data_IF_307091905817
#
_entry.id   IF_307091905817
#
_cell.length_a   1.000
_cell.length_b   1.000
_cell.length_c   1.000
_cell.angle_alpha   90.00
_cell.angle_beta   90.00
_cell.angle_gamma   90.00
#
_symmetry.space_group_name_H-M   'P 1'
#
loop_
_entity.id
_entity.type
_entity.pdbx_description
1 polymer ?
#
# COMPACT_ATOMS: atom_id res chain seq x y z
N UNK A 1 21.67 -16.27 -18.98
CA UNK A 1 20.58 -16.49 -18.47
C UNK A 1 20.39 -18.07 -18.49
N UNK A 2 20.79 -18.93 -18.92
CA UNK A 2 20.77 -20.46 -18.81
C UNK A 2 22.25 -20.67 -17.68
N UNK A 3 23.27 -20.19 -17.73
CA UNK A 3 24.16 -19.91 -16.79
C UNK A 3 24.12 -20.01 -15.26
N UNK A 4 22.94 -18.90 -15.07
CA UNK A 4 22.30 -18.75 -13.67
C UNK A 4 21.36 -19.77 -13.32
N UNK A 5 20.45 -20.44 -14.19
CA UNK A 5 19.59 -21.78 -13.68
C UNK A 5 20.18 -22.92 -13.42
N UNK A 6 21.86 -23.10 -14.25
CA UNK A 6 22.40 -24.53 -14.07
C UNK A 6 23.11 -24.12 -12.91
N UNK A 7 23.27 -22.97 -12.19
CA UNK A 7 24.14 -22.34 -11.23
C UNK A 7 23.44 -22.53 -9.74
N UNK A 8 22.13 -22.31 -9.91
CA UNK A 8 21.35 -22.22 -8.76
C UNK A 8 20.85 -23.46 -7.94
N UNK A 9 21.11 -24.55 -8.56
CA UNK A 9 21.23 -25.73 -7.52
C UNK A 9 19.01 -26.06 -7.57
N UNK A 10 18.45 -25.72 -8.09
CA UNK A 10 16.63 -25.56 -8.17
C UNK A 10 16.44 -26.27 -9.21
N UNK A 11 15.36 -27.01 -9.09
CA UNK A 11 14.71 -27.77 -10.08
C UNK A 11 13.82 -26.95 -10.97
N UNK A 12 14.75 -26.94 -12.39
CA UNK A 12 14.31 -26.22 -13.63
C UNK A 12 13.32 -26.98 -14.64
N UNK A 13 12.69 -26.28 -14.84
CA UNK A 13 11.53 -26.65 -16.16
C UNK A 13 12.37 -25.93 -16.86
N UNK A 14 12.31 -26.72 -18.58
CA UNK A 14 12.21 -25.85 -19.49
C UNK A 14 10.95 -26.26 -20.46
N UNK A 15 10.32 -25.29 -20.89
CA UNK A 15 9.12 -24.89 -21.36
C UNK A 15 9.02 -24.39 -22.64
N UNK A 16 8.36 -24.73 -23.69
CA UNK A 16 8.52 -24.29 -24.80
C UNK A 16 6.89 -24.20 -25.43
N UNK A 17 6.88 -22.86 -25.62
CA UNK A 17 5.63 -22.39 -25.73
C UNK A 17 5.17 -21.96 -27.36
N UNK A 18 4.36 -21.98 -27.62
CA UNK A 18 3.82 -22.06 -29.01
C UNK A 18 4.00 -23.23 -30.03
N UNK A 19 3.34 -24.13 -29.32
CA UNK A 19 3.76 -25.46 -30.02
C UNK A 19 2.30 -26.30 -30.30
N UNK A 20 2.05 -25.87 -31.28
CA UNK A 20 0.56 -26.40 -32.04
C UNK A 20 0.17 -27.04 -32.99
N UNK A 21 1.73 -27.10 -33.82
CA UNK A 21 1.81 -28.62 -34.61
C UNK A 21 2.99 -29.07 -34.68
N UNK A 22 2.51 -30.79 -34.91
CA UNK A 22 3.81 -31.54 -34.63
C UNK A 22 5.17 -31.05 -35.34
N UNK A 23 4.95 -30.36 -36.25
CA UNK A 23 6.20 -29.95 -36.91
C UNK A 23 6.85 -28.96 -35.64
N UNK A 24 6.05 -27.86 -35.05
CA UNK A 24 6.86 -27.21 -33.93
C UNK A 24 7.23 -27.52 -33.14
N UNK A 25 6.82 -29.50 -32.39
CA UNK A 25 6.86 -30.08 -31.48
C UNK A 25 8.02 -30.56 -31.96
N UNK A 26 8.55 -31.13 -33.55
CA UNK A 26 9.85 -31.68 -34.13
C UNK A 26 11.05 -30.97 -33.80
N UNK A 27 10.62 -29.26 -34.06
CA UNK A 27 11.83 -28.08 -33.47
C UNK A 27 12.00 -27.70 -32.07
N UNK A 28 10.94 -27.79 -31.48
CA UNK A 28 10.98 -27.64 -29.85
C UNK A 28 11.76 -28.87 -29.31
N UNK A 29 12.03 -29.45 -29.80
CA UNK A 29 12.54 -30.89 -29.10
C UNK A 29 14.45 -30.63 -29.27
N UNK A 30 14.68 -29.77 -30.30
CA UNK A 30 15.88 -29.52 -30.46
C UNK A 30 16.54 -28.71 -29.50
N UNK A 31 15.63 -28.07 -28.35
CA UNK A 31 15.92 -27.52 -27.35
C UNK A 31 16.27 -28.15 -25.87
N UNK A 32 16.61 -29.56 -26.28
CA UNK A 32 17.05 -30.00 -25.33
C UNK A 32 18.73 -30.63 -25.28
N UNK A 33 19.14 -29.69 -26.33
CA UNK A 33 20.70 -29.21 -26.27
C UNK A 33 21.07 -28.08 -25.30
N UNK A 34 19.63 -27.30 -24.91
CA UNK A 34 20.19 -26.90 -23.99
C UNK A 34 20.88 -27.04 -22.53
N UNK A 35 20.43 -28.39 -22.62
CA UNK A 35 20.96 -29.30 -20.93
C UNK A 35 19.74 -29.15 -19.74
N UNK A 36 18.89 -28.62 -20.03
CA UNK A 36 17.72 -28.22 -18.79
C UNK A 36 16.93 -29.47 -18.53
N UNK A 37 17.35 -30.90 -19.40
CA UNK A 37 16.03 -32.03 -19.12
C UNK A 37 15.20 -31.52 -20.68
N UNK A 38 14.19 -32.66 -21.15
CA UNK A 38 13.10 -32.59 -21.67
C UNK A 38 12.56 -31.56 -21.55
N UNK A 39 12.37 -30.69 -23.10
CA UNK A 39 11.86 -29.41 -23.31
C UNK A 39 9.68 -29.79 -23.10
N UNK A 40 9.04 -29.02 -22.19
CA UNK A 40 7.37 -29.48 -21.69
C UNK A 40 6.73 -28.92 -23.14
N UNK A 41 5.93 -29.26 -23.68
CA UNK A 41 5.16 -28.44 -25.00
C UNK A 41 3.96 -27.76 -24.26
N UNK A 42 3.78 -26.05 -24.17
CA UNK A 42 2.79 -25.54 -23.95
C UNK A 42 1.95 -24.86 -25.17
N UNK A 43 0.77 -24.76 -25.38
CA UNK A 43 -0.06 -23.59 -26.16
C UNK A 43 -0.79 -22.93 -24.91
N UNK A 44 0.23 -21.71 -24.55
CA UNK A 44 -0.60 -20.83 -23.50
C UNK A 44 -1.63 -19.76 -24.19
N UNK A 45 -2.00 -19.96 -25.23
CA UNK A 45 -3.16 -19.25 -26.46
C UNK A 45 -4.44 -20.25 -26.28
N UNK A 46 -4.18 -21.34 -26.35
CA UNK A 46 -5.21 -22.29 -26.10
C UNK A 46 -5.00 -23.38 -24.81
N UNK A 47 -4.39 -23.13 -23.54
CA UNK A 47 -4.35 -24.07 -22.79
C UNK A 47 -4.14 -24.74 -23.01
N UNK A 48 -3.39 -25.68 -24.06
CA UNK A 48 -2.92 -27.09 -24.32
C UNK A 48 -1.64 -27.43 -23.25
N UNK A 49 -1.60 -28.32 -22.85
CA UNK A 49 -0.09 -29.01 -22.04
C UNK A 49 -0.04 -28.06 -20.67
N UNK A 50 -1.01 -26.65 -20.33
CA UNK A 50 -0.65 -25.80 -19.33
C UNK A 50 -1.21 -26.78 -17.71
N UNK A 51 -2.16 -27.92 -18.04
CA UNK A 51 -3.05 -28.23 -16.56
C UNK A 51 -1.29 -29.29 -16.90
N UNK A 52 -1.11 -29.97 -17.13
CA UNK A 52 -0.08 -31.34 -16.96
C UNK A 52 1.63 -30.36 -16.59
N UNK A 53 1.89 -28.86 -17.34
CA UNK A 53 2.86 -28.09 -16.44
C UNK A 53 2.30 -28.06 -15.11
N UNK A 54 1.56 -27.62 -14.93
CA UNK A 54 1.54 -27.04 -13.50
C UNK A 54 1.03 -27.99 -12.71
N UNK A 55 0.92 -29.52 -12.96
CA UNK A 55 0.80 -30.79 -12.16
C UNK A 55 1.99 -31.21 -11.81
N UNK A 56 2.91 -31.12 -12.66
CA UNK A 56 4.23 -31.38 -12.52
C UNK A 56 4.77 -30.46 -11.75
N UNK A 57 4.89 -28.88 -11.82
CA UNK A 57 5.18 -27.78 -11.12
C UNK A 57 5.25 -28.36 -9.16
N UNK A 58 3.23 -28.24 -9.47
CA UNK A 58 2.98 -29.05 -7.69
C UNK A 58 3.96 -29.86 -7.76
N UNK A 59 4.11 -30.89 -7.81
CA UNK A 59 4.47 -32.26 -8.10
C UNK A 59 6.24 -31.82 -7.56
N UNK A 60 6.87 -31.12 -8.20
CA UNK A 60 8.19 -30.53 -7.63
C UNK A 60 8.09 -29.66 -6.59
N UNK A 61 7.04 -28.82 -6.16
CA UNK A 61 7.53 -28.32 -5.11
C UNK A 61 7.34 -29.30 -3.29
N UNK A 62 8.22 -28.63 -2.34
CA UNK A 62 8.32 -29.53 -1.08
C UNK A 62 6.86 -29.84 -1.04
N UNK A 63 6.96 -31.14 -0.28
CA UNK A 63 5.27 -31.55 0.63
C UNK A 63 4.93 -30.13 1.41
N UNK A 64 6.11 -29.90 2.76
CA UNK A 64 5.84 -28.66 3.26
C UNK A 64 6.50 -27.49 2.33
N UNK A 65 5.29 -27.03 1.75
CA UNK A 65 5.33 -25.76 1.61
C UNK A 65 6.21 -24.73 2.94
N UNK A 66 7.35 -23.79 2.20
CA UNK A 66 8.20 -23.44 3.33
C UNK A 66 7.11 -22.34 3.92
N UNK A 67 6.01 -22.73 5.53
CA UNK A 67 5.35 -21.93 5.47
C UNK A 67 6.02 -20.33 5.56
N UNK A 68 4.89 -19.85 4.88
CA UNK A 68 5.06 -18.32 4.61
C UNK A 68 5.01 -18.01 6.50
N UNK A 69 5.87 -17.63 7.08
CA UNK A 69 5.93 -17.68 8.27
C UNK A 69 4.88 -16.24 8.44
N UNK A 70 3.41 -16.30 8.29
CA UNK A 70 2.94 -15.16 8.41
C UNK A 70 3.51 -13.77 9.04
N UNK A 71 4.46 -12.98 8.92
CA UNK A 71 5.23 -12.07 9.59
C UNK A 71 3.97 -11.34 9.84
N UNK A 72 4.27 -11.31 11.24
CA UNK A 72 3.00 -10.88 12.68
C UNK A 72 3.26 -9.76 12.74
N UNK A 73 4.49 -8.82 11.87
CA UNK A 73 4.62 -7.49 12.15
C UNK A 73 4.17 -7.03 11.17
N UNK A 74 3.73 -5.76 12.02
CA UNK A 74 2.97 -4.35 11.33
C UNK A 74 3.81 -3.64 10.18
N UNK A 75 3.49 -3.63 8.97
CA UNK A 75 4.55 -3.17 8.12
C UNK A 75 3.89 -1.37 7.71
N UNK A 76 5.04 -0.87 7.77
CA UNK A 76 5.15 1.06 7.77
C UNK A 76 6.28 1.33 6.79
N UNK A 77 5.97 1.68 5.72
CA UNK A 77 6.49 2.97 4.82
C UNK A 77 6.75 4.05 5.49
N UNK A 78 8.01 4.70 5.54
CA UNK A 78 8.50 5.72 6.18
C UNK A 78 8.85 6.69 4.82
N UNK A 79 8.09 7.77 4.26
CA UNK A 79 8.16 8.58 3.02
C UNK A 79 8.07 9.62 3.34
N UNK A 80 8.98 10.50 2.43
CA UNK A 80 8.82 11.65 1.73
C UNK A 80 9.97 12.33 1.54
N UNK A 81 9.61 13.74 0.92
CA UNK A 81 11.25 14.10 0.13
C UNK A 81 12.66 13.95 0.90
N UNK A 82 13.35 13.88 0.40
CA UNK A 82 14.74 14.33 0.91
C UNK A 82 14.90 15.37 2.01
N UNK A 83 15.74 15.18 2.68
CA UNK A 83 15.92 16.20 4.21
C UNK A 83 14.83 16.76 5.20
N UNK A 84 13.52 16.00 4.73
CA UNK A 84 12.45 16.26 5.60
C UNK A 84 12.71 15.58 7.22
N UNK A 85 14.43 14.78 7.14
CA UNK A 85 13.99 14.30 8.62
C UNK A 85 13.86 12.67 8.81
N UNK A 86 13.45 12.16 7.69
CA UNK A 86 12.84 10.61 7.75
C UNK A 86 14.32 9.73 8.81
N UNK A 87 16.03 10.04 8.29
CA UNK A 87 16.53 9.36 9.12
C UNK A 87 16.66 9.48 10.32
N UNK A 88 16.69 10.52 10.53
CA UNK A 88 16.33 11.45 12.48
C UNK A 88 15.26 10.84 12.95
N UNK A 89 14.18 10.43 12.27
CA UNK A 89 12.99 10.21 12.99
C UNK A 89 13.27 8.65 13.26
N UNK A 90 13.69 7.74 11.96
CA UNK A 90 13.62 6.50 11.88
C UNK A 90 14.96 6.12 13.74
N UNK A 91 15.79 6.86 13.32
CA UNK A 91 17.07 6.85 14.72
C UNK A 91 16.29 7.42 15.69
N UNK A 92 15.88 8.44 15.75
CA UNK A 92 14.67 8.74 17.14
C UNK A 92 14.33 7.79 17.60
N UNK A 93 12.86 6.84 16.55
CA UNK A 93 12.32 6.09 16.76
C UNK A 93 12.94 4.49 17.67
N UNK A 94 13.84 4.39 17.04
CA UNK A 94 14.67 2.67 17.26
C UNK A 94 15.28 3.03 18.29
N UNK A 95 15.51 4.41 18.72
CA UNK A 95 16.51 4.78 20.06
C UNK A 95 18.37 3.93 20.48
N UNK A 96 18.65 3.87 21.40
CA UNK A 96 19.99 2.93 21.24
C UNK A 96 19.71 1.55 20.80
N UNK A 97 19.27 0.65 21.09
CA UNK A 97 18.51 -0.30 20.62
C UNK A 97 17.97 -0.49 19.38
N UNK A 98 18.62 -0.50 18.48
CA UNK A 98 18.69 -0.99 17.09
C UNK A 98 19.18 -2.37 17.35
N UNK A 99 18.05 -2.95 17.62
CA UNK A 99 18.02 -4.62 17.24
C UNK A 99 17.84 -5.00 15.90
N UNK A 100 18.72 -4.90 15.31
CA UNK A 100 19.64 -5.65 14.79
C UNK A 100 19.23 -7.30 14.69
N UNK A 101 17.54 -7.68 14.73
CA UNK A 101 17.55 -8.83 15.11
C UNK A 101 18.09 -9.71 14.40
N UNK A 102 19.01 -10.37 14.55
CA UNK A 102 20.04 -11.24 14.07
C UNK A 102 19.13 -12.64 13.43
N UNK A 103 20.00 -12.79 12.33
CA UNK A 103 19.46 -14.29 11.85
C UNK A 103 18.79 -15.40 12.50
N UNK A 104 17.90 -15.59 13.09
CA UNK A 104 17.48 -16.88 12.61
C UNK A 104 17.07 -17.59 11.54
N UNK A 105 18.31 -18.36 11.15
CA UNK A 105 18.20 -18.77 9.84
C UNK A 105 16.63 -19.82 9.67
N UNK A 106 15.82 -19.44 8.46
CA UNK A 106 14.91 -19.67 8.23
C UNK A 106 13.90 -18.75 7.55
N UNK A 107 13.88 -17.36 7.55
CA UNK A 107 13.22 -16.58 7.53
C UNK A 107 13.36 -15.52 6.35
N UNK A 108 12.64 -15.93 4.79
CA UNK A 108 13.01 -14.97 3.27
C UNK A 108 12.74 -13.46 4.30
N UNK A 109 14.31 -12.49 4.48
CA UNK A 109 14.12 -11.44 4.86
C UNK A 109 14.83 -10.60 3.90
N UNK A 110 14.01 -9.62 3.34
CA UNK A 110 14.86 -8.79 2.79
C UNK A 110 15.92 -7.97 3.47
N UNK A 111 17.10 -7.81 2.97
CA UNK A 111 18.48 -7.53 3.79
C UNK A 111 18.12 -5.93 3.87
N UNK A 112 16.40 -5.38 3.63
CA UNK A 112 16.65 -4.22 3.14
C UNK A 112 15.41 -3.11 4.35
N UNK A 113 14.92 -4.46 5.08
CA UNK A 113 13.97 -3.89 6.43
C UNK A 113 14.38 -3.87 7.56
N UNK A 114 14.04 -3.23 8.79
CA UNK A 114 14.53 -3.23 10.14
C UNK A 114 13.13 -3.29 11.09
N UNK A 115 13.57 -4.43 11.80
CA UNK A 115 12.53 -4.47 13.18
C UNK A 115 12.76 -3.55 14.14
N UNK A 116 11.78 -2.97 14.69
CA UNK A 116 12.13 -1.72 15.69
C UNK A 116 11.13 -1.69 16.36
N UNK A 117 10.97 -2.26 17.61
CA UNK A 117 10.61 -2.11 18.65
C UNK A 117 10.15 -0.61 19.27
N UNK A 118 8.71 -0.22 19.02
CA UNK A 118 8.40 1.18 19.43
C UNK A 118 6.76 1.30 19.85
N UNK A 119 6.59 2.02 20.96
CA UNK A 119 5.41 2.15 21.64
C UNK A 119 4.95 1.30 22.23
N UNK A 120 5.34 0.15 22.29
CA UNK A 120 4.97 -1.42 23.19
C UNK A 120 4.89 -2.31 21.57
N UNK A 121 5.13 -1.93 20.44
CA UNK A 121 4.51 -2.74 19.62
C UNK A 121 5.83 -3.30 18.13
N UNK A 122 6.25 -4.22 17.85
CA UNK A 122 7.62 -4.32 17.01
C UNK A 122 6.87 -4.41 15.40
N UNK A 123 7.81 -3.27 15.31
CA UNK A 123 6.93 -3.04 13.51
C UNK A 123 8.42 -3.58 13.03
N UNK A 124 7.51 -3.89 11.07
CA UNK A 124 8.21 -3.61 10.17
C UNK A 124 8.60 -2.33 9.23
N UNK A 125 10.08 -1.78 9.42
CA UNK A 125 10.00 -0.64 8.22
C UNK A 125 10.75 -1.23 7.45
N UNK A 126 9.80 -0.88 5.76
CA UNK A 126 9.91 -1.25 5.07
C UNK A 126 11.50 -0.15 4.04
N UNK A 127 11.66 -0.88 3.48
CA UNK A 127 13.37 0.26 2.38
C UNK A 127 13.90 0.75 3.41
N UNK A 128 14.46 0.63 4.99
CA UNK A 128 15.48 1.34 5.63
C UNK A 128 16.57 1.19 4.67
N UNK A 129 16.77 0.64 3.93
CA UNK A 129 18.36 0.77 3.64
C UNK A 129 18.27 1.87 2.36
N UNK A 130 17.13 2.40 1.65
CA UNK A 130 17.04 3.82 1.22
C UNK A 130 17.42 4.49 1.99
N UNK A 131 16.97 4.64 3.50
CA UNK A 131 17.21 6.27 3.87
C UNK A 131 18.64 5.69 4.68
N UNK A 132 18.85 4.38 5.24
CA UNK A 132 20.31 4.69 5.56
C UNK A 132 21.66 4.86 4.38
N UNK A 133 21.50 5.04 3.49
CA UNK A 133 22.74 4.65 2.32
C UNK A 133 22.51 6.55 1.61
N UNK A 134 21.18 7.04 1.88
CA UNK A 134 21.28 8.93 1.53
C UNK A 134 21.59 9.33 2.67
N UNK A 135 21.85 9.29 4.08
CA UNK A 135 22.67 10.02 5.09
C UNK A 135 23.98 9.99 4.49
N UNK A 136 24.65 9.77 3.38
CA UNK A 136 26.17 9.89 3.22
C UNK A 136 25.74 10.25 1.72
N UNK A 137 25.29 10.52 1.22
CA UNK A 137 25.15 10.70 -0.38
C UNK A 137 24.30 11.83 -0.71
N UNK A 138 24.65 12.82 -1.04
CA UNK A 138 23.98 13.85 -1.58
C UNK A 138 23.75 13.97 -3.53
N UNK A 139 22.54 12.93 -4.20
CA UNK A 139 22.55 13.16 -5.60
C UNK A 139 21.83 11.48 -6.21
N UNK A 140 20.86 11.55 -6.16
CA UNK A 140 20.36 10.34 -6.63
C UNK A 140 19.26 11.26 -7.64
N UNK A 141 18.81 10.50 -8.66
CA UNK A 141 17.81 11.76 -9.67
C UNK A 141 16.51 11.10 -8.67
N UNK A 142 15.76 12.38 -8.98
CA UNK A 142 14.12 12.75 -8.55
C UNK A 142 13.20 11.25 -9.08
N UNK A 143 13.90 10.31 -10.36
CA UNK A 143 13.33 8.91 -10.54
C UNK A 143 13.44 7.76 -9.67
N UNK A 144 14.71 7.41 -9.41
CA UNK A 144 14.81 6.75 -8.48
C UNK A 144 14.46 6.78 -7.16
N UNK A 145 14.29 7.84 -7.00
CA UNK A 145 13.28 8.30 -5.32
C UNK A 145 12.01 7.60 -5.64
N UNK A 146 10.88 8.13 -6.53
CA UNK A 146 9.51 7.53 -7.14
C UNK A 146 9.89 6.54 -7.01
N UNK A 147 10.57 5.79 -7.81
CA UNK A 147 10.24 4.44 -8.14
C UNK A 147 10.85 3.52 -6.28
N UNK A 148 11.39 3.80 -5.77
CA UNK A 148 11.06 3.59 -4.19
C UNK A 148 10.01 3.65 -3.52
N UNK A 149 9.96 5.34 -3.64
CA UNK A 149 8.25 5.34 -2.60
C UNK A 149 7.16 4.20 -3.71
N UNK A 150 7.48 4.31 -4.45
CA UNK A 150 6.62 2.91 -4.91
C UNK A 150 6.61 1.77 -4.48
N UNK A 151 7.65 1.13 -4.53
CA UNK A 151 7.99 -0.16 -4.10
C UNK A 151 7.58 -0.05 -2.89
N UNK A 152 8.03 0.99 -1.56
CA UNK A 152 7.77 0.68 0.01
C UNK A 152 6.02 1.07 0.09
N UNK A 153 5.73 1.82 -0.89
CA UNK A 153 3.88 1.83 -0.71
C UNK A 153 3.76 0.58 -1.01
N UNK A 154 3.71 -0.50 -1.92
CA UNK A 154 3.35 -1.75 -2.39
C UNK A 154 3.58 -2.69 -1.09
N UNK A 155 4.85 -2.90 -0.39
CA UNK A 155 5.19 -3.52 0.68
C UNK A 155 4.47 -3.35 1.82
N UNK A 156 3.93 -1.92 2.22
CA UNK A 156 3.50 -0.99 3.65
C UNK A 156 1.82 -1.28 3.62
N UNK A 157 1.88 -1.65 5.29
CA UNK A 157 0.35 -1.46 5.32
C UNK A 157 0.23 -0.13 5.61
N UNK A 158 0.84 0.77 6.50
CA UNK A 158 0.97 2.02 7.33
C UNK A 158 1.68 2.71 6.70
N UNK A 159 1.30 4.57 5.98
CA UNK A 159 2.50 5.35 5.58
C UNK A 159 3.11 6.14 6.94
N UNK A 160 3.93 6.91 7.06
CA UNK A 160 4.61 7.38 7.57
C UNK A 160 4.58 8.30 7.48
N UNK A 161 4.34 9.38 6.34
CA UNK A 161 4.41 10.51 5.54
C UNK A 161 5.20 11.82 6.45
N UNK A 162 6.34 11.78 6.23
CA UNK A 162 7.10 13.06 6.56
C UNK A 162 7.46 14.36 6.10
N UNK A 163 6.84 15.02 6.32
CA UNK A 163 7.02 16.66 5.98
C UNK A 163 7.69 17.35 6.76
N UNK A 164 8.63 18.08 6.50
CA UNK A 164 8.94 19.72 6.72
C UNK A 164 8.30 20.72 7.58
N UNK A 165 7.80 20.59 8.61
CA UNK A 165 7.18 22.05 8.91
C UNK A 165 7.21 23.05 9.03
N UNK A 166 8.93 23.12 8.97
CA UNK A 166 9.37 24.38 9.18
C UNK A 166 9.67 25.13 7.69
N UNK A 167 8.88 24.32 6.36
CA UNK A 167 9.62 25.04 5.34
C UNK A 167 7.81 24.84 4.29
N UNK A 168 7.72 25.85 3.78
CA UNK A 168 6.08 25.30 2.69
C UNK A 168 6.38 23.85 1.86
N UNK A 169 4.88 23.60 1.80
CA UNK A 169 4.77 22.67 0.78
C UNK A 169 5.42 22.73 -0.42
N UNK A 170 5.87 21.91 -1.06
CA UNK A 170 6.26 22.13 -2.43
C UNK A 170 5.54 20.76 -2.91
N UNK A 171 5.92 20.59 -4.61
CA UNK A 171 5.44 20.08 -5.63
C UNK A 171 5.92 18.63 -5.64
N UNK A 172 6.51 18.35 -4.96
CA UNK A 172 7.12 17.16 -4.96
C UNK A 172 6.45 16.38 -3.37
N UNK A 173 6.38 16.96 -2.37
CA UNK A 173 5.60 16.53 -1.28
C UNK A 173 4.16 16.56 -1.64
N UNK A 174 3.57 17.00 -2.48
CA UNK A 174 2.10 17.07 -3.03
C UNK A 174 2.04 16.03 -3.75
N UNK A 175 3.17 15.51 -5.11
CA UNK A 175 3.27 14.44 -5.74
C UNK A 175 3.20 13.00 -4.98
N UNK A 176 3.82 13.06 -4.02
CA UNK A 176 4.39 12.26 -2.96
C UNK A 176 3.01 11.84 -1.99
N UNK A 177 2.48 12.51 -1.84
CA UNK A 177 0.66 12.77 -0.91
C UNK A 177 0.07 12.02 -2.03
N UNK A 178 -0.01 12.38 -3.38
CA UNK A 178 -0.88 11.75 -4.39
C UNK A 178 -0.88 10.13 -4.33
N UNK A 179 0.45 9.96 -4.52
CA UNK A 179 1.02 8.27 -4.97
C UNK A 179 0.38 7.50 -3.31
N UNK A 180 1.03 8.41 -2.00
CA UNK A 180 -0.10 7.69 -0.88
C UNK A 180 -1.71 7.47 -0.76
N UNK A 181 -2.12 8.33 -1.61
CA UNK A 181 -3.38 8.03 -1.24
C UNK A 181 -3.85 7.21 -2.66
N UNK A 182 -3.13 7.20 -3.91
CA UNK A 182 -3.58 6.44 -4.70
C UNK A 182 -3.17 4.73 -4.60
N UNK A 183 -2.25 4.29 -3.57
CA UNK A 183 -2.01 3.54 -3.15
C UNK A 183 -3.00 3.04 -2.10
N UNK A 184 -3.78 3.40 -1.68
CA UNK A 184 -5.07 3.72 -0.73
C UNK A 184 -4.30 2.69 0.77
N UNK A 185 -3.58 3.36 1.04
CA UNK A 185 -2.45 2.96 2.69
C UNK A 185 -3.29 3.14 3.70
N UNK A 186 -3.21 3.10 4.30
CA UNK A 186 -3.24 3.71 6.02
C UNK A 186 -2.42 4.87 6.19
N UNK A 187 -2.45 6.18 6.44
CA UNK A 187 -1.68 7.22 6.61
C UNK A 187 -1.90 8.09 7.86
N UNK A 188 -0.46 8.19 8.30
CA UNK A 188 0.02 9.47 9.25
C UNK A 188 0.50 10.20 8.47
N UNK A 189 0.09 11.56 8.94
CA UNK A 189 1.25 12.99 8.44
C UNK A 189 1.85 13.08 9.34
N UNK A 190 3.30 13.21 9.50
CA UNK A 190 4.36 13.42 10.62
C UNK A 190 5.23 14.68 10.41
N UNK A 191 4.51 15.99 10.74
CA UNK A 191 5.31 17.05 10.81
C UNK A 191 6.38 17.29 11.42
N UNK A 192 7.33 17.03 10.91
CA UNK A 192 8.79 17.09 11.27
C UNK A 192 9.67 18.19 11.35
N UNK A 193 10.27 18.62 12.29
CA UNK A 193 11.36 19.52 12.63
C UNK A 193 10.64 21.00 13.04
N UNK A 194 9.26 20.52 14.16
CA UNK A 194 8.63 21.16 14.95
C UNK A 194 8.66 22.19 15.67
N UNK A 195 10.46 21.96 16.36
CA UNK A 195 11.31 22.74 17.02
C UNK A 195 11.26 24.08 16.35
N UNK A 196 11.48 23.82 15.03
CA UNK A 196 11.42 25.12 14.36
C UNK A 196 10.54 26.06 13.86
N UNK A 197 9.53 25.99 14.48
CA UNK A 197 7.89 26.04 13.99
C UNK A 197 7.61 27.27 14.97
N UNK A 198 7.75 28.19 14.91
CA UNK A 198 6.94 29.74 15.62
C UNK A 198 5.54 29.62 14.95
N UNK A 199 4.85 30.85 15.53
CA UNK A 199 3.39 30.82 15.37
C UNK A 199 3.08 31.46 14.12
N UNK A 200 3.80 32.45 13.76
CA UNK A 200 3.48 32.96 11.82
C UNK A 200 3.74 31.51 11.13
N UNK A 201 4.66 30.64 11.17
CA UNK A 201 4.79 29.42 10.59
C UNK A 201 3.65 28.41 10.78
N UNK A 202 3.38 28.31 12.09
CA UNK A 202 2.23 27.27 12.15
C UNK A 202 0.97 27.83 11.63
N UNK A 203 0.60 29.11 11.62
CA UNK A 203 -0.73 29.55 10.94
C UNK A 203 -0.52 29.53 9.43
N UNK A 204 0.40 29.59 8.57
CA UNK A 204 0.97 29.63 7.37
C UNK A 204 0.40 28.05 7.29
N UNK A 205 1.26 27.41 7.71
CA UNK A 205 1.43 25.30 7.37
C UNK A 205 -0.19 25.40 7.66
N UNK A 206 -1.31 25.80 8.39
CA UNK A 206 -2.48 25.20 8.07
C UNK A 206 -3.06 25.71 7.49
N UNK A 207 -2.62 26.89 7.15
CA UNK A 207 -3.81 27.44 5.50
C UNK A 207 -2.92 26.57 4.41
N UNK A 208 -1.50 26.10 4.06
CA UNK A 208 -1.30 25.71 2.96
C UNK A 208 -1.89 24.07 3.37
N UNK A 209 -2.01 23.40 4.45
CA UNK A 209 -2.88 21.96 4.42
C UNK A 209 -4.37 22.15 4.46
N UNK A 210 -5.14 23.47 4.77
CA UNK A 210 -6.16 23.55 4.54
C UNK A 210 -6.94 23.75 2.68
N UNK A 211 -5.77 23.95 2.52
CA UNK A 211 -5.47 24.86 0.70
C UNK A 211 -5.17 23.48 -0.16
N UNK A 212 -4.46 22.56 0.42
CA UNK A 212 -3.78 21.85 -0.84
C UNK A 212 -4.32 20.09 -0.54
N UNK A 213 -4.22 19.91 0.89
CA UNK A 213 -4.58 18.16 1.83
C UNK A 213 -6.52 18.04 1.94
N UNK A 214 -7.29 19.28 1.08
CA UNK A 214 -8.61 19.11 1.84
C UNK A 214 -8.97 17.20 1.31
N UNK A 215 -8.52 16.84 0.84
CA UNK A 215 -8.83 15.28 -0.01
C UNK A 215 -8.18 14.39 1.29
N UNK A 216 -7.32 14.54 1.91
CA UNK A 216 -6.63 13.45 2.70
C UNK A 216 -7.06 13.95 4.42
N UNK A 217 -8.18 14.94 4.55
CA UNK A 217 -7.98 15.15 5.94
C UNK A 217 -8.47 14.55 7.10
N UNK A 218 -8.89 13.18 6.96
CA UNK A 218 -8.22 12.05 7.13
C UNK A 218 -7.61 11.49 8.06
N UNK A 219 -6.86 11.90 7.15
CA UNK A 219 -5.37 11.12 8.15
C UNK A 219 -5.17 12.18 9.42
N UNK A 220 -4.30 11.55 10.54
CA UNK A 220 -3.71 11.83 11.44
C UNK A 220 -2.71 13.23 11.33
N UNK A 221 -2.59 13.94 11.68
CA UNK A 221 -1.39 14.66 11.82
C UNK A 221 -0.66 14.52 13.29
N UNK A 222 0.62 13.89 13.13
CA UNK A 222 1.64 14.41 14.35
C UNK A 222 2.74 15.10 14.19
N UNK A 223 2.89 15.91 15.15
CA UNK A 223 3.76 16.98 15.32
C UNK A 223 4.97 16.49 16.46
N UNK A 224 6.34 16.20 15.24
CA UNK A 224 7.65 15.86 15.89
C UNK A 224 8.72 16.54 15.58
N UNK A 225 9.35 16.42 16.90
CA UNK A 225 11.13 17.18 16.05
C UNK A 225 12.04 15.73 16.66
N UNK A 226 12.28 15.32 15.48
CA UNK A 226 12.73 13.87 15.23
C UNK A 226 14.76 14.14 15.72
N UNK A 227 15.10 15.43 16.22
CA UNK A 227 16.55 16.03 16.01
C UNK A 227 16.57 15.83 17.71
N UNK A 228 15.67 16.00 18.61
CA UNK A 228 15.07 16.20 20.23
C UNK A 228 14.35 14.76 20.47
N UNK A 229 13.95 14.29 19.54
CA UNK A 229 12.66 13.45 20.04
C UNK A 229 11.47 13.57 20.95
N UNK A 230 11.48 14.94 20.84
CA UNK A 230 9.97 15.21 21.09
C UNK A 230 9.09 15.07 20.55
N UNK A 231 7.80 14.27 21.15
CA UNK A 231 7.02 13.86 20.81
C UNK A 231 6.99 12.86 19.80
N UNK A 232 8.04 11.97 19.83
CA UNK A 232 8.02 10.63 18.97
C UNK A 232 7.35 9.75 19.23
N UNK A 233 6.57 9.82 20.61
CA UNK A 233 5.94 8.62 21.54
C UNK A 233 4.41 8.54 21.04
N UNK A 234 4.15 9.68 20.54
CA UNK A 234 2.01 9.86 19.76
C UNK A 234 2.62 9.41 18.18
N UNK A 235 3.43 8.76 17.45
CA UNK A 235 3.55 8.02 16.36
C UNK A 235 3.03 7.06 16.36
N UNK A 236 3.73 6.06 17.68
CA UNK A 236 3.07 5.21 17.44
C UNK A 236 1.46 4.60 17.68
N UNK A 237 0.64 5.51 18.11
CA UNK A 237 -0.76 5.44 18.65
C UNK A 237 -1.42 5.54 17.46
N UNK A 238 -0.70 6.86 16.64
CA UNK A 238 -1.57 7.10 15.61
C UNK A 238 -1.47 6.06 14.31
N UNK A 239 -0.07 5.09 14.00
CA UNK A 239 0.07 4.68 13.44
C UNK A 239 -0.97 3.09 13.74
N UNK A 240 -1.36 2.79 15.23
CA UNK A 240 -2.13 1.82 15.16
C UNK A 240 -3.77 2.62 15.12
N UNK A 241 -4.29 3.28 15.24
CA UNK A 241 -5.69 4.24 14.93
C UNK A 241 -5.49 3.54 13.44
N UNK A 242 -4.20 4.17 12.52
CA UNK A 242 -5.07 3.90 10.98
C UNK A 242 -4.76 2.96 10.66
N UNK A 243 -3.97 1.82 11.08
CA UNK A 243 -4.46 0.48 10.59
C UNK A 243 -5.42 -0.34 11.25
N UNK A 244 -5.89 0.07 12.41
CA UNK A 244 -7.31 -0.39 13.06
C UNK A 244 -8.47 0.06 11.90
N UNK A 245 -8.42 1.56 11.96
CA UNK A 245 -9.56 2.11 10.50
C UNK A 245 -9.34 1.56 9.30
N UNK A 246 -8.11 0.87 8.85
CA UNK A 246 -7.65 0.81 7.47
C UNK A 246 -8.68 -1.32 7.47
N UNK A 247 -8.63 -1.98 8.50
CA UNK A 247 -8.92 -2.96 8.50
C UNK A 247 -10.59 -2.95 8.71
N UNK A 248 -10.91 -2.20 9.34
CA UNK A 248 -12.10 -1.66 10.20
C UNK A 248 -13.46 -2.53 9.27
N UNK A 249 -14.24 -3.23 9.42
CA UNK A 249 -15.41 -3.55 8.99
C UNK A 249 -16.88 -3.36 9.48
N UNK A 250 -17.35 -2.55 8.54
CA UNK A 250 -19.09 -2.07 9.32
C UNK A 250 -19.55 -2.57 8.86
N UNK A 251 -20.89 -3.56 10.00
CA UNK A 251 -21.99 -4.22 10.01
C UNK A 251 -22.62 -4.01 8.65
N UNK A 252 -22.94 -4.90 7.61
CA UNK A 252 -24.00 -4.50 7.01
C UNK A 252 -25.64 -4.37 7.55
N UNK A 253 -25.89 -4.28 8.20
CA UNK A 253 -27.09 -3.78 8.65
C UNK A 253 -27.17 -2.24 9.51
N UNK A 254 -25.67 -2.35 9.92
CA UNK A 254 -25.59 -0.81 10.41
C UNK A 254 -24.97 0.33 8.95
N UNK A 255 -24.90 -0.15 8.25
CA UNK A 255 -24.56 0.54 6.65
C UNK A 255 -25.48 0.80 5.94
N UNK A 256 -26.71 0.02 6.05
CA UNK A 256 -27.52 0.21 5.43
C UNK A 256 -28.27 0.87 6.00
N UNK A 257 -29.21 0.95 7.42
CA UNK A 257 -29.51 2.52 8.32
C UNK A 257 -29.25 3.40 7.77
N UNK A 258 -27.46 3.39 7.93
CA UNK A 258 -26.93 4.70 7.50
C UNK A 258 -27.54 5.12 6.09
N UNK A 259 -27.09 4.04 5.43
CA UNK A 259 -27.15 5.18 3.58
C UNK A 259 -28.70 5.01 3.45
N UNK A 260 -29.82 4.27 3.99
CA UNK A 260 -31.31 4.86 3.94
C UNK A 260 -31.86 6.38 4.37
N UNK A 261 -30.41 6.40 5.69
CA UNK A 261 -30.99 7.97 6.27
C UNK A 261 -30.30 8.82 5.78
N UNK A 262 -28.95 8.80 5.04
CA UNK A 262 -28.02 9.56 4.27
C UNK A 262 -28.86 9.98 3.31
N UNK A 263 -29.48 9.29 2.15
CA UNK A 263 -30.59 9.37 0.99
C UNK A 263 -31.57 9.98 1.46
N UNK A 264 -32.12 9.40 2.14
CA UNK A 264 -33.61 10.20 2.81
C UNK A 264 -33.02 12.05 2.91
N UNK A 265 -31.90 12.04 3.72
CA UNK A 265 -31.72 13.26 4.15
C UNK A 265 -31.19 14.51 2.94
N UNK A 266 -30.25 13.22 2.06
CA UNK A 266 -29.72 14.19 0.84
C UNK A 266 -29.41 12.91 0.03
N UNK A 267 -30.64 13.33 -0.95
CA UNK A 267 -30.86 12.23 -2.14
C UNK A 267 -29.37 12.88 -3.22
N UNK A 268 -29.09 11.82 -4.21
CA UNK A 268 -28.59 12.04 -5.43
C UNK A 268 -29.22 12.88 -6.40
N UNK A 269 -28.41 13.90 -7.23
CA UNK A 269 -28.94 14.42 -7.90
C UNK A 269 -29.35 14.22 -9.04
N UNK A 270 -30.80 14.93 -9.66
CA UNK A 270 -31.66 14.59 -10.91
C UNK A 270 -30.56 13.90 -12.29
N UNK A 271 -30.39 13.57 -12.95
CA UNK A 271 -29.53 13.46 -13.92
C UNK A 271 -30.64 13.29 -15.27
N UNK A 272 -30.75 13.69 -16.43
CA UNK A 272 -31.55 13.38 -17.89
C UNK A 272 -33.18 13.48 -16.85
N UNK A 273 -33.55 14.36 -16.38
CA UNK A 273 -35.10 13.91 -15.68
C UNK A 273 -35.08 12.87 -14.80
N UNK A 274 -33.98 11.90 -14.43
CA UNK A 274 -34.13 10.67 -13.35
C UNK A 274 -32.97 11.23 -11.75
N UNK A 275 -33.99 10.45 -10.99
CA UNK A 275 -33.41 10.45 -9.94
C UNK A 275 -32.94 9.25 -9.72
N UNK A 276 -31.73 8.95 -9.65
CA UNK A 276 -30.39 7.80 -8.89
C UNK A 276 -31.09 6.75 -8.25
N UNK A 277 -31.69 6.28 -7.83
CA UNK A 277 -32.40 5.22 -6.68
C UNK A 277 -31.02 4.39 -5.94
N UNK A 278 -30.92 4.42 -4.98
CA UNK A 278 -29.74 3.23 -4.34
C UNK A 278 -30.87 2.51 -4.04
N UNK A 279 -30.56 1.26 -4.15
CA UNK A 279 -30.82 0.12 -3.24
C UNK A 279 -30.56 -0.21 -2.01
N UNK A 280 -28.95 -0.73 -1.58
CA UNK A 280 -28.16 -1.02 -0.82
C UNK A 280 -26.70 -0.65 -1.00
N UNK A 281 -26.03 -0.26 -0.26
CA UNK A 281 -24.74 -0.87 -0.66
C UNK A 281 -24.29 -2.22 0.60
N UNK A 282 -22.79 -2.58 0.37
CA UNK A 282 -21.67 -3.49 1.15
C UNK A 282 -20.51 -2.99 1.10
N UNK A 283 -19.86 -3.41 2.18
CA UNK A 283 -18.32 -3.33 2.15
C UNK A 283 -17.81 -4.84 1.81
N UNK A 284 -17.37 -4.29 0.49
CA UNK A 284 -16.95 -5.51 -0.39
C UNK A 284 -15.34 -5.67 -0.07
N UNK A 285 -14.48 -4.84 0.81
CA UNK A 285 -13.18 -5.11 1.24
C UNK A 285 -13.28 -4.57 2.26
N UNK A 286 -11.92 -4.44 2.83
CA UNK A 286 -10.82 -4.12 4.25
C UNK A 286 -9.32 -3.47 3.58
N UNK A 287 -8.87 -3.09 3.58
CA UNK A 287 -7.42 -2.71 3.81
C UNK A 287 -7.28 -2.46 2.35
N UNK A 288 -7.49 -0.89 1.96
CA UNK A 288 -8.21 -0.25 2.60
C UNK A 288 -10.05 -0.68 2.45
N UNK A 289 -10.78 -0.14 3.42
CA UNK A 289 -12.27 0.15 3.21
C UNK A 289 -12.62 0.01 2.11
N UNK A 290 -13.52 -0.67 0.97
CA UNK A 290 -13.92 -0.36 -0.18
C UNK A 290 -15.66 -0.90 0.23
N UNK A 291 -16.39 0.26 -0.25
CA UNK A 291 -17.84 0.39 -0.19
C UNK A 291 -18.37 0.13 -2.03
N UNK A 292 -19.37 -0.90 -2.25
CA UNK A 292 -19.95 -1.03 -3.44
C UNK A 292 -21.62 -0.33 -2.99
N UNK A 293 -21.97 0.62 -3.73
CA UNK A 293 -23.09 1.27 -4.07
C UNK A 293 -24.03 0.62 -4.91
N UNK A 294 -25.10 -0.30 -4.78
CA UNK A 294 -26.13 -0.88 -6.02
C UNK A 294 -26.74 0.40 -6.70
N UNK A 295 -27.08 0.28 -7.56
CA UNK A 295 -27.74 1.47 -7.76
C UNK A 295 -28.89 1.14 -9.03
N UNK A 296 -29.89 1.77 -9.59
CA UNK A 296 -30.46 1.88 -10.71
C UNK A 296 -29.93 2.62 -11.64
N UNK A 297 -29.40 3.69 -11.72
CA UNK A 297 -28.04 4.63 -12.67
C UNK A 297 -27.15 4.77 -12.04
N UNK A 298 -26.23 5.90 -12.86
CA UNK A 298 -24.98 6.48 -12.25
C UNK A 298 -24.75 7.03 -11.24
N UNK A 299 -24.00 7.39 -9.97
CA UNK A 299 -23.86 8.56 -9.20
C UNK A 299 -22.75 9.19 -9.85
N UNK A 300 -22.77 10.52 -9.48
CA UNK A 300 -21.37 11.67 -10.08
C UNK A 300 -20.77 11.78 -9.25
N UNK A 301 -19.52 11.62 -9.65
CA UNK A 301 -18.17 11.50 -8.80
C UNK A 301 -18.39 12.40 -7.30
N UNK A 302 -19.08 13.91 -7.53
CA UNK A 302 -18.80 14.44 -6.30
C UNK A 302 -19.80 13.92 -4.88
N UNK A 303 -20.77 13.44 -5.80
CA UNK A 303 -22.01 12.53 -4.61
C UNK A 303 -21.42 11.39 -4.03
N UNK A 304 -20.46 10.46 -4.95
CA UNK A 304 -19.51 9.60 -4.04
C UNK A 304 -18.59 10.25 -3.24
N UNK A 305 -18.17 11.23 -3.41
CA UNK A 305 -17.24 11.84 -2.70
C UNK A 305 -17.93 12.38 -1.29
N UNK A 306 -19.01 12.80 -1.20
CA UNK A 306 -19.79 12.91 -0.04
C UNK A 306 -20.38 11.73 0.18
N UNK A 307 -20.79 10.76 -0.12
CA UNK A 307 -21.02 9.61 0.87
C UNK A 307 -19.71 9.07 1.30
N UNK A 308 -18.30 9.32 0.80
CA UNK A 308 -17.13 9.10 1.34
C UNK A 308 -16.87 9.82 2.96
N UNK A 309 -17.08 11.02 2.80
CA UNK A 309 -17.09 11.76 3.58
C UNK A 309 -18.09 10.93 4.93
N UNK A 310 -19.34 11.32 4.56
CA UNK A 310 -20.29 11.02 5.27
C UNK A 310 -20.09 9.85 6.07
N UNK A 311 -19.49 8.36 5.38
CA UNK A 311 -19.00 7.41 6.16
C UNK A 311 -18.03 7.87 7.21
N UNK A 312 -17.27 8.41 6.54
CA UNK A 312 -15.73 8.59 7.57
C UNK A 312 -16.50 9.23 9.36
N UNK A 313 -17.13 10.51 8.85
CA UNK A 313 -17.73 11.33 10.24
C UNK A 313 -18.66 9.75 10.84
N UNK A 314 -19.54 9.14 10.06
CA UNK A 314 -20.11 8.08 11.32
C UNK A 314 -19.30 7.16 11.69
N UNK A 315 -18.35 6.37 10.75
CA UNK A 315 -17.82 5.10 11.49
C UNK A 315 -16.43 5.65 12.05
N UNK A 316 -15.75 6.79 11.67
CA UNK A 316 -14.59 7.07 12.22
C UNK A 316 -13.72 6.48 11.30
N UNK A 317 -13.37 6.46 10.60
CA UNK A 317 -12.48 5.91 9.68
C UNK A 317 -11.12 6.99 9.46
N UNK A 318 -10.91 6.93 10.57
CA UNK A 318 -9.40 7.84 11.08
C UNK A 318 -7.93 7.24 10.41
N UNK A 319 -7.03 7.89 10.02
CA UNK A 319 -6.44 7.51 9.37
C UNK A 319 -6.20 6.48 8.01
N UNK A 320 -7.21 6.41 7.65
CA UNK A 320 -8.00 5.01 6.56
C UNK A 320 -8.39 5.77 5.28
N UNK A 321 -7.98 5.73 4.25
CA UNK A 321 -8.84 6.01 2.80
C UNK A 321 -10.12 5.29 3.24
N UNK A 322 -10.87 6.02 2.71
CA UNK A 322 -12.51 4.81 2.05
C UNK A 322 -12.58 5.37 0.66
N UNK A 323 -13.00 4.07 0.04
CA UNK A 323 -13.44 4.03 -1.32
C UNK A 323 -14.29 3.51 -1.43
N UNK A 324 -15.51 4.60 -2.02
CA UNK A 324 -16.38 4.30 -2.75
C UNK A 324 -16.76 4.27 -4.21
N UNK A 325 -17.64 3.27 -4.83
CA UNK A 325 -17.74 2.53 -5.85
C UNK A 325 -19.08 2.19 -6.27
N UNK A 326 -19.73 2.99 -7.76
CA UNK A 326 -21.47 2.08 -7.72
C UNK A 326 -21.30 0.99 -8.60
N UNK A 327 -22.44 0.19 -8.25
CA UNK A 327 -22.63 -0.60 -9.15
C UNK A 327 -24.24 -0.29 -9.87
N UNK A 328 -23.77 -0.15 -11.26
CA UNK A 328 -25.34 -0.17 -11.55
C UNK A 328 -26.36 -1.65 -12.18
N UNK A 329 -27.35 -1.44 -11.85
CA UNK A 329 -28.28 -2.87 -11.55
C UNK A 329 -29.20 -2.79 -12.60
N UNK A 330 -28.61 -3.38 -13.96
CA UNK A 330 -29.52 -3.55 -15.17
C UNK A 330 -31.06 -4.02 -14.60
N UNK A 331 -31.85 -3.91 -14.49
CA UNK A 331 -33.41 -4.31 -14.24
C UNK A 331 -33.61 -5.34 -15.23
N UNK A 332 -33.74 -6.76 -15.15
CA UNK A 332 -34.24 -7.68 -16.15
C UNK A 332 -35.24 -7.47 -16.27
#
# INVERSE_FOLDING_TARGET
>A
MLFRSRKSGKKVFLVANKVDSAKEESEAHSLWNLGLGEPYFVTALHGKGSADLLDLVVSALPEVGSAIVKDNYRKVALIGRPNVGKSSLLNAIAGEQLSLVDDKAGTTRDPVDSLIDFGGTTWRFVDTAGIKKRANQASGSDYYSILRTQVALERAEVVALVLDASEPLTEQDLKIISMVEDAGKALVLVMNKWDLVDEDRQLQLNKELDRHLTHITWAQRVNVAAKTGWHRDRLAPALRTALTSWEMRVPTGKLNSFMGALIGATPPPVRGGKQPKVYYATQAGIAPPKFVVFTNDWIEPPYRRFIERRLREEFGFEGSPVQVSVKVRERD
#
